data_IF_120717383486
#
_entry.id   IF_120717383486
#
_cell.length_a   1.000
_cell.length_b   1.000
_cell.length_c   1.000
_cell.angle_alpha   90.00
_cell.angle_beta   90.00
_cell.angle_gamma   90.00
#
_symmetry.space_group_name_H-M   'P 1'
#
loop_
_entity.id
_entity.type
_entity.pdbx_description
1 polymer ?
#
# COMPACT_ATOMS: atom_id res chain seq x y z
N UNK A 1 12.73 -20.81 -5.40
CA UNK A 1 13.34 -22.13 -4.75
C UNK A 1 12.12 -22.73 -4.28
N UNK A 2 12.68 -23.84 -3.51
CA UNK A 2 11.22 -24.63 -2.81
C UNK A 2 12.37 -25.17 -1.67
N UNK A 3 11.72 -24.90 -0.25
CA UNK A 3 11.58 -25.16 0.92
C UNK A 3 10.80 -26.02 1.49
N UNK A 4 11.50 -26.83 2.39
CA UNK A 4 10.44 -27.75 3.68
C UNK A 4 10.18 -27.24 4.45
N UNK A 5 9.01 -27.36 4.54
CA UNK A 5 8.30 -27.08 6.16
C UNK A 5 9.20 -27.17 6.77
N UNK A 6 9.74 -28.44 7.25
CA UNK A 6 10.94 -28.33 8.42
C UNK A 6 11.53 -27.93 8.43
N UNK A 7 12.31 -27.18 7.10
CA UNK A 7 13.44 -26.41 7.03
C UNK A 7 13.25 -25.32 7.86
N UNK A 8 12.09 -24.53 7.24
CA UNK A 8 11.33 -23.27 7.66
C UNK A 8 11.05 -23.12 9.01
N UNK A 9 10.66 -24.23 9.70
CA UNK A 9 10.52 -24.26 11.57
C UNK A 9 11.90 -24.73 11.89
N UNK A 10 12.83 -25.45 11.52
CA UNK A 10 14.23 -25.70 11.76
C UNK A 10 15.12 -23.94 12.02
N UNK A 11 14.20 -23.21 10.77
CA UNK A 11 15.09 -21.80 10.61
C UNK A 11 14.15 -20.89 11.26
N UNK A 12 14.00 -21.50 12.44
CA UNK A 12 12.85 -20.63 13.43
C UNK A 12 11.88 -19.28 12.57
N UNK A 13 11.42 -19.74 11.55
CA UNK A 13 10.25 -19.22 11.12
C UNK A 13 8.84 -19.53 11.86
N UNK A 14 8.39 -18.07 12.17
CA UNK A 14 6.63 -19.01 12.54
C UNK A 14 5.53 -19.45 12.14
N UNK A 15 4.96 -21.00 12.68
CA UNK A 15 4.33 -21.50 11.96
C UNK A 15 3.03 -20.44 12.07
N UNK A 16 2.69 -20.30 12.06
CA UNK A 16 1.64 -18.97 11.48
C UNK A 16 1.56 -18.73 10.29
N UNK A 17 2.84 -18.13 10.15
CA UNK A 17 3.52 -17.48 8.72
C UNK A 17 3.23 -19.12 7.68
N UNK A 18 3.92 -20.04 7.91
CA UNK A 18 3.93 -21.33 7.80
C UNK A 18 2.35 -21.48 6.66
N UNK A 19 1.27 -21.86 8.18
CA UNK A 19 0.31 -22.34 8.03
C UNK A 19 -0.26 -20.98 6.95
N UNK A 20 -0.46 -19.84 7.16
CA UNK A 20 -1.07 -18.94 6.04
C UNK A 20 -0.71 -19.35 4.85
N UNK A 21 0.55 -18.96 4.66
CA UNK A 21 0.71 -19.37 3.22
C UNK A 21 0.46 -21.03 2.51
N UNK A 22 0.42 -22.01 3.47
CA UNK A 22 0.08 -22.85 3.14
C UNK A 22 -1.74 -23.35 3.03
N UNK A 23 -2.10 -22.19 3.33
CA UNK A 23 -3.97 -22.33 3.17
C UNK A 23 -3.75 -21.51 2.07
N UNK A 24 -3.19 -20.08 1.98
CA UNK A 24 -3.69 -19.75 0.57
C UNK A 24 -3.16 -20.83 -0.72
N UNK A 25 -2.38 -21.59 -0.70
CA UNK A 25 -1.76 -22.32 -1.92
C UNK A 25 -2.81 -23.32 -1.97
N UNK A 26 -3.72 -23.38 -0.50
CA UNK A 26 -4.82 -24.59 -0.63
C UNK A 26 -5.80 -24.02 -1.83
N UNK A 27 -5.96 -23.06 -1.09
CA UNK A 27 -7.25 -21.91 -2.19
C UNK A 27 -7.00 -22.04 -3.58
N UNK A 28 -5.49 -21.14 -3.62
CA UNK A 28 -5.82 -21.48 -5.08
C UNK A 28 -5.80 -22.65 -5.92
N UNK A 29 -5.62 -23.81 -5.59
CA UNK A 29 -5.31 -25.33 -6.38
C UNK A 29 -6.98 -25.57 -6.08
N UNK A 30 -7.80 -25.07 -4.99
CA UNK A 30 -9.17 -25.21 -5.20
C UNK A 30 -9.95 -24.69 -6.46
N UNK A 31 -9.91 -23.52 -6.62
CA UNK A 31 -10.47 -22.36 -7.32
C UNK A 31 -9.62 -22.85 -8.55
N UNK A 32 -8.02 -23.23 -8.89
CA UNK A 32 -7.94 -23.65 -10.20
C UNK A 32 -9.07 -25.06 -10.95
N UNK A 33 -9.08 -26.00 -9.75
CA UNK A 33 -9.85 -27.24 -9.81
C UNK A 33 -11.52 -26.96 -10.18
N UNK A 34 -11.91 -25.46 -9.73
CA UNK A 34 -13.20 -25.57 -10.06
C UNK A 34 -13.49 -24.60 -11.48
N UNK A 35 -12.82 -23.86 -11.26
CA UNK A 35 -12.35 -22.93 -12.95
C UNK A 35 -12.09 -24.37 -13.99
N UNK A 36 -11.52 -25.01 -14.02
CA UNK A 36 -11.40 -26.08 -15.16
C UNK A 36 -12.27 -27.34 -15.23
N UNK A 37 -13.54 -27.34 -13.77
CA UNK A 37 -14.63 -28.23 -13.84
C UNK A 37 -16.09 -27.27 -14.59
N UNK A 38 -15.60 -25.94 -14.58
CA UNK A 38 -16.98 -25.03 -15.29
C UNK A 38 -16.69 -24.87 -16.90
N UNK A 39 -14.76 -25.21 -17.15
CA UNK A 39 -14.67 -25.10 -18.90
C UNK A 39 -15.04 -26.99 -19.40
N UNK A 40 -15.27 -27.85 -18.64
CA UNK A 40 -15.86 -28.88 -19.18
C UNK A 40 -14.80 -29.61 -20.06
N UNK A 41 -13.71 -29.93 -19.26
CA UNK A 41 -12.31 -30.42 -19.40
C UNK A 41 -12.67 -31.76 -18.40
N UNK A 42 -13.48 -32.42 -18.97
CA UNK A 42 -13.60 -34.08 -17.84
C UNK A 42 -12.92 -34.67 -19.28
N UNK A 43 -12.10 -35.40 -19.58
CA UNK A 43 -11.88 -36.79 -19.58
C UNK A 43 -10.17 -37.19 -18.89
N UNK A 44 -10.35 -38.18 -17.88
CA UNK A 44 -9.42 -38.98 -17.22
C UNK A 44 -8.28 -38.70 -16.30
N UNK A 45 -8.88 -37.30 -15.41
CA UNK A 45 -8.20 -37.27 -13.94
C UNK A 45 -9.33 -37.56 -12.99
N UNK A 46 -8.97 -39.22 -12.49
CA UNK A 46 -9.72 -39.39 -11.40
C UNK A 46 -9.39 -38.47 -10.28
N UNK A 47 -9.81 -38.35 -9.27
CA UNK A 47 -9.90 -37.94 -7.55
C UNK A 47 -8.67 -37.25 -6.95
N UNK A 48 -7.73 -36.62 -7.63
CA UNK A 48 -6.17 -36.02 -6.82
C UNK A 48 -7.19 -36.13 -5.56
N UNK A 49 -6.50 -36.87 -4.60
CA UNK A 49 -6.36 -36.60 -3.19
C UNK A 49 -5.21 -35.40 -3.36
N UNK A 50 -5.93 -34.65 -2.27
CA UNK A 50 -4.75 -33.48 -1.97
C UNK A 50 -3.53 -33.89 -1.23
N UNK A 51 -2.74 -33.66 -1.87
CA UNK A 51 -0.93 -34.08 -1.16
C UNK A 51 -1.15 -32.95 -0.04
N UNK A 52 -0.47 -33.80 0.83
CA UNK A 52 -0.13 -32.82 2.10
C UNK A 52 1.12 -31.98 1.47
N UNK A 53 0.94 -30.57 1.75
CA UNK A 53 1.95 -29.50 1.22
C UNK A 53 2.88 -29.83 2.39
N UNK A 54 3.94 -31.01 1.75
CA UNK A 54 5.84 -30.50 2.49
C UNK A 54 6.38 -29.46 2.22
N UNK A 55 6.22 -29.04 1.13
CA UNK A 55 7.21 -27.84 0.52
C UNK A 55 6.41 -26.35 0.22
N UNK A 56 7.46 -25.04 0.79
CA UNK A 56 7.13 -24.12 -0.55
C UNK A 56 7.84 -23.73 -1.39
N UNK A 57 7.46 -22.97 -2.32
CA UNK A 57 8.36 -22.46 -3.53
C UNK A 57 7.68 -20.79 -3.13
N UNK A 58 8.88 -20.45 -2.90
CA UNK A 58 9.56 -18.76 -2.87
C UNK A 58 10.64 -18.27 -3.80
N UNK A 59 9.87 -16.84 -4.30
CA UNK A 59 10.52 -16.35 -5.16
C UNK A 59 10.61 -14.78 -4.99
N UNK A 60 11.86 -14.00 -5.62
CA UNK A 60 12.49 -12.94 -4.88
C UNK A 60 11.32 -11.95 -4.51
N UNK A 61 10.46 -11.84 -5.33
CA UNK A 61 9.25 -10.78 -5.22
C UNK A 61 8.44 -10.92 -4.67
N UNK A 62 8.10 -12.24 -3.85
CA UNK A 62 6.86 -12.25 -3.73
C UNK A 62 7.26 -11.46 -1.91
N UNK A 63 5.37 -11.65 -1.67
CA UNK A 63 5.68 -11.27 0.24
C UNK A 63 5.83 -12.00 1.31
N UNK A 64 5.48 -13.03 0.77
CA UNK A 64 5.77 -14.34 1.79
C UNK A 64 7.62 -14.25 1.98
N UNK A 65 8.46 -14.00 0.64
CA UNK A 65 9.83 -14.12 1.05
C UNK A 65 10.02 -12.77 1.72
N UNK A 66 9.63 -12.00 1.51
CA UNK A 66 9.78 -10.60 2.42
C UNK A 66 9.19 -10.67 4.15
N UNK A 67 8.13 -11.47 4.38
CA UNK A 67 7.45 -11.63 5.44
C UNK A 67 9.30 -13.60 6.22
N UNK A 68 9.67 -14.22 5.33
CA UNK A 68 10.55 -14.87 5.70
C UNK A 68 11.80 -13.89 6.09
N UNK A 69 12.30 -12.91 5.11
CA UNK A 69 13.66 -12.45 5.72
C UNK A 69 13.27 -11.32 6.92
N UNK A 70 11.83 -11.21 7.29
CA UNK A 70 11.61 -10.17 8.55
C UNK A 70 11.30 -11.20 9.84
N UNK A 71 11.25 -12.75 9.25
CA UNK A 71 11.02 -13.53 11.25
C UNK A 71 11.65 -15.08 10.60
N UNK A 72 12.62 -15.44 9.51
CA UNK A 72 13.86 -16.10 9.99
C UNK A 72 14.75 -15.62 10.33
N UNK A 73 15.28 -16.73 11.73
CA UNK A 73 16.13 -16.89 12.33
C UNK A 73 17.67 -16.73 11.64
N UNK A 74 17.84 -18.21 11.26
CA UNK A 74 18.73 -18.35 10.71
C UNK A 74 19.32 -17.45 9.57
N UNK A 75 20.41 -17.13 9.62
CA UNK A 75 21.29 -15.80 8.55
C UNK A 75 21.42 -16.90 7.24
N UNK A 76 21.64 -17.95 7.19
CA UNK A 76 22.15 -19.28 6.15
C UNK A 76 21.05 -18.87 5.47
N UNK A 77 19.98 -19.34 5.55
CA UNK A 77 18.56 -18.88 5.04
C UNK A 77 18.07 -17.36 4.33
N UNK A 78 18.33 -16.55 5.39
CA UNK A 78 18.09 -14.94 4.72
C UNK A 78 18.89 -14.88 3.80
N UNK A 79 20.18 -15.37 3.59
CA UNK A 79 21.17 -14.43 2.74
C UNK A 79 20.95 -15.55 1.51
N UNK A 80 20.30 -16.81 1.52
CA UNK A 80 20.12 -18.07 0.32
C UNK A 80 18.71 -16.95 -0.12
N UNK A 81 17.56 -16.51 0.90
CA UNK A 81 16.74 -15.74 -0.03
C UNK A 81 16.76 -14.29 -0.58
N UNK A 82 17.48 -13.84 0.11
CA UNK A 82 17.87 -12.49 -0.58
C UNK A 82 18.75 -12.55 -1.84
N UNK A 83 19.33 -13.28 -2.20
CA UNK A 83 20.12 -13.48 -3.00
C UNK A 83 18.99 -14.42 -4.05
N UNK A 84 18.08 -14.83 -4.14
CA UNK A 84 17.17 -15.19 -4.78
C UNK A 84 16.48 -13.68 -5.91
N UNK A 85 17.02 -12.92 -5.83
CA UNK A 85 16.64 -11.57 -6.54
C UNK A 85 17.63 -11.03 -7.58
N UNK A 86 19.16 -12.24 -7.40
CA UNK A 86 20.31 -12.02 -7.71
C UNK A 86 20.86 -12.56 -8.72
N UNK A 87 20.03 -13.37 -10.11
CA UNK A 87 20.53 -14.55 -11.00
C UNK A 87 20.86 -13.31 -11.91
N UNK A 88 22.18 -14.72 -12.53
CA UNK A 88 22.48 -14.58 -14.07
C UNK A 88 21.54 -14.25 -14.83
N UNK A 89 20.53 -14.78 -15.32
CA UNK A 89 19.22 -14.21 -15.94
C UNK A 89 18.95 -12.52 -16.11
N UNK A 90 19.47 -11.70 -15.10
CA UNK A 90 19.56 -10.30 -14.82
C UNK A 90 20.76 -9.51 -15.71
N UNK A 91 21.70 -10.50 -16.17
CA UNK A 91 22.51 -9.98 -17.42
C UNK A 91 21.82 -9.53 -18.67
N UNK A 92 20.75 -10.33 -18.95
CA UNK A 92 19.82 -9.96 -20.11
C UNK A 92 19.32 -8.78 -19.44
N UNK A 93 18.48 -8.61 -18.64
CA UNK A 93 17.39 -7.23 -17.97
C UNK A 93 18.56 -6.33 -18.37
N UNK A 94 19.65 -6.37 -17.96
CA UNK A 94 20.92 -5.49 -17.32
C UNK A 94 21.36 -5.08 -19.10
N UNK A 95 21.04 -5.97 -20.16
CA UNK A 95 21.24 -5.20 -21.41
C UNK A 95 20.41 -4.27 -21.90
N UNK A 96 18.99 -4.78 -21.59
CA UNK A 96 17.83 -4.28 -22.31
C UNK A 96 17.18 -2.63 -21.65
N UNK A 97 17.84 -3.07 -20.32
CA UNK A 97 17.57 -1.93 -19.19
C UNK A 97 18.66 -0.55 -19.64
N UNK A 98 19.82 -1.35 -19.95
CA UNK A 98 21.61 -0.67 -20.50
C UNK A 98 20.85 0.34 -21.72
N UNK A 99 19.71 -0.55 -22.49
CA UNK A 99 19.61 -0.43 -23.92
C UNK A 99 18.39 1.29 -24.06
N UNK A 100 17.51 0.77 -22.78
CA UNK A 100 16.53 1.67 -22.55
C UNK A 100 17.25 2.80 -21.86
N UNK A 101 17.97 3.03 -20.91
CA UNK A 101 18.77 4.14 -20.81
C UNK A 101 19.22 5.07 -21.62
N UNK A 102 20.33 3.99 -22.77
CA UNK A 102 20.82 4.72 -23.95
C UNK A 102 19.73 5.39 -24.65
N UNK A 103 18.55 4.68 -24.94
CA UNK A 103 17.26 5.64 -25.36
C UNK A 103 16.93 6.38 -25.04
N UNK A 104 16.74 6.90 -23.74
CA UNK A 104 15.89 7.66 -22.95
C UNK A 104 17.51 8.62 -22.54
N UNK A 105 18.55 8.45 -22.55
CA UNK A 105 19.39 9.42 -22.10
C UNK A 105 19.34 10.60 -24.29
N UNK A 106 19.57 9.61 -25.03
CA UNK A 106 19.07 10.18 -26.55
C UNK A 106 17.80 10.81 -26.90
N UNK A 107 17.04 10.45 -26.32
CA UNK A 107 15.54 11.55 -25.97
C UNK A 107 15.42 12.76 -24.74
N UNK A 108 16.03 12.12 -23.70
CA UNK A 108 16.47 13.27 -23.04
C UNK A 108 16.92 14.95 -23.06
N UNK A 109 17.87 14.53 -23.80
CA UNK A 109 19.10 15.68 -24.78
C UNK A 109 17.79 16.64 -25.40
N UNK A 110 16.64 16.27 -25.53
CA UNK A 110 15.92 17.52 -26.41
C UNK A 110 14.26 17.53 -25.47
N UNK A 111 14.07 17.03 -24.34
CA UNK A 111 12.86 17.56 -23.21
C UNK A 111 13.40 17.84 -21.75
N UNK A 112 13.13 18.50 -20.85
CA UNK A 112 13.39 18.64 -19.17
C UNK A 112 11.52 18.93 -19.25
N UNK A 113 11.31 17.94 -18.20
CA UNK A 113 10.16 18.01 -17.51
C UNK A 113 10.16 17.65 -16.10
N UNK A 114 9.62 18.30 -15.49
CA UNK A 114 10.06 18.11 -13.36
C UNK A 114 10.00 19.32 -12.78
N UNK A 115 9.87 19.59 -11.85
CA UNK A 115 9.70 20.81 -11.22
C UNK A 115 11.40 21.02 -10.44
N UNK A 116 12.38 20.21 -10.79
CA UNK A 116 13.45 20.66 -10.20
C UNK A 116 14.82 20.91 -11.13
N UNK A 117 14.04 20.40 -12.70
CA UNK A 117 13.94 20.41 -14.22
C UNK A 117 15.05 19.70 -14.92
N UNK A 118 16.67 19.85 -13.71
CA UNK A 118 17.92 19.35 -14.02
C UNK A 118 18.67 17.99 -13.46
N UNK A 119 18.93 17.68 -13.78
CA UNK A 119 19.93 16.30 -13.51
C UNK A 119 21.19 16.91 -12.17
N UNK A 120 21.53 17.58 -12.40
CA UNK A 120 22.38 18.71 -11.84
C UNK A 120 21.63 18.95 -10.15
N UNK A 121 20.30 19.90 -10.63
CA UNK A 121 19.36 19.74 -9.53
C UNK A 121 19.00 18.93 -8.47
N UNK A 122 18.61 17.63 -8.96
CA UNK A 122 18.32 16.53 -8.30
C UNK A 122 19.57 16.29 -7.81
N UNK A 123 20.66 15.72 -7.99
CA UNK A 123 22.01 15.53 -7.45
C UNK A 123 22.47 16.07 -6.01
N UNK A 124 22.39 17.31 -6.63
CA UNK A 124 22.59 18.23 -5.45
C UNK A 124 21.77 18.29 -4.25
N UNK A 125 20.43 17.83 -4.63
CA UNK A 125 19.14 17.82 -3.49
C UNK A 125 19.48 16.55 -2.86
N UNK A 126 19.73 15.60 -3.17
CA UNK A 126 19.97 13.82 -2.77
C UNK A 126 21.28 13.82 -1.88
N UNK A 127 22.80 15.02 -2.24
CA UNK A 127 23.33 15.11 -1.78
C UNK A 127 22.93 15.75 -0.39
N UNK A 128 22.35 16.47 0.03
CA UNK A 128 21.73 17.41 1.01
C UNK A 128 21.34 16.64 2.27
N UNK A 129 20.38 15.63 1.09
CA UNK A 129 19.47 14.74 1.55
C UNK A 129 20.46 13.77 2.64
N UNK A 130 20.89 13.19 2.06
CA UNK A 130 22.59 12.09 2.69
C UNK A 130 23.06 12.80 3.25
N UNK A 131 24.06 14.27 3.64
CA UNK A 131 23.95 14.63 4.21
C UNK A 131 23.49 15.12 5.60
N UNK A 132 22.02 15.51 5.32
CA UNK A 132 21.41 15.47 6.50
C UNK A 132 20.59 14.73 7.32
N UNK A 133 20.61 13.33 6.72
CA UNK A 133 20.02 12.14 7.32
C UNK A 133 21.43 11.06 7.67
N UNK A 134 22.94 11.59 7.62
CA UNK A 134 23.74 11.18 7.69
C UNK A 134 23.74 10.29 9.05
N UNK A 135 23.73 11.26 10.27
CA UNK A 135 24.00 11.64 11.55
C UNK A 135 22.63 10.98 12.30
N UNK A 136 21.65 10.90 11.93
CA UNK A 136 20.39 9.61 12.04
C UNK A 136 20.84 8.36 12.09
N UNK A 137 20.75 8.06 10.40
CA UNK A 137 21.50 6.63 10.03
C UNK A 137 22.49 5.80 10.85
N UNK A 138 22.93 6.61 11.34
CA UNK A 138 24.44 6.27 12.25
C UNK A 138 24.17 5.79 13.49
N UNK A 139 22.96 6.92 14.08
CA UNK A 139 22.32 6.33 15.30
C UNK A 139 21.42 5.25 15.20
N UNK A 140 20.79 5.05 14.14
CA UNK A 140 19.89 3.93 13.44
C UNK A 140 20.57 2.54 13.32
N UNK A 141 21.70 2.58 12.62
CA UNK A 141 22.58 1.65 12.55
C UNK A 141 23.38 1.51 13.68
N UNK A 142 23.45 2.06 14.82
CA UNK A 142 24.34 1.64 16.12
C UNK A 142 23.13 1.00 16.96
N UNK A 143 22.12 1.36 17.17
CA UNK A 143 20.75 0.94 17.67
C UNK A 143 20.13 -0.54 17.06
N UNK A 144 20.62 -0.86 15.56
CA UNK A 144 20.23 -2.38 14.73
C UNK A 144 21.95 -3.12 15.52
N UNK A 145 22.79 -2.91 15.59
CA UNK A 145 24.02 -3.29 16.12
C UNK A 145 23.90 -3.47 17.99
N UNK A 146 23.37 -2.72 18.27
CA UNK A 146 22.81 -3.32 20.09
C UNK A 146 21.53 -4.32 19.82
N UNK A 147 20.57 -4.42 19.02
CA UNK A 147 19.57 -5.39 19.02
C UNK A 147 20.52 -6.57 18.47
N UNK A 148 21.42 -6.65 17.31
CA UNK A 148 22.11 -7.93 17.05
C UNK A 148 23.13 -8.57 18.35
N UNK A 149 23.77 -7.45 19.08
CA UNK A 149 24.79 -7.67 20.03
C UNK A 149 23.70 -8.99 21.37
N UNK A 150 22.73 -9.05 21.44
CA UNK A 150 21.53 -9.28 22.12
C UNK A 150 21.37 -10.68 22.04
N UNK A 151 20.89 -11.11 20.50
CA UNK A 151 20.40 -12.39 20.05
C UNK A 151 21.59 -13.40 19.95
N UNK A 152 20.87 -14.68 20.56
CA UNK A 152 21.01 -16.17 20.56
C UNK A 152 22.49 -16.11 19.50
N UNK A 153 23.47 -16.42 19.76
CA UNK A 153 24.40 -17.09 18.93
C UNK A 153 23.80 -18.07 17.60
N UNK A 154 23.18 -18.87 17.68
CA UNK A 154 22.26 -20.01 17.13
C UNK A 154 21.55 -18.99 15.63
N UNK A 155 21.21 -17.52 15.80
CA UNK A 155 20.68 -16.92 14.66
C UNK A 155 21.89 -16.72 13.78
N UNK A 156 23.08 -16.90 14.15
CA UNK A 156 24.03 -16.83 13.14
C UNK A 156 24.33 -14.79 12.77
N UNK A 157 23.70 -14.02 13.36
CA UNK A 157 23.78 -12.67 12.58
C UNK A 157 25.44 -12.32 12.74
N UNK A 158 25.56 -11.45 11.75
CA UNK A 158 27.30 -11.44 11.77
C UNK A 158 27.35 -9.47 12.09
N UNK A 159 28.44 -9.53 12.87
CA UNK A 159 28.38 -8.35 13.54
C UNK A 159 28.83 -7.39 12.55
N UNK A 160 29.11 -7.43 10.99
CA UNK A 160 29.17 -6.74 9.99
C UNK A 160 27.70 -6.53 9.34
N UNK A 161 27.26 -5.84 9.92
CA UNK A 161 25.53 -5.79 9.48
C UNK A 161 25.28 -5.64 7.77
N UNK A 162 24.88 -7.32 7.51
CA UNK A 162 24.51 -7.22 5.90
C UNK A 162 23.31 -7.11 5.30
N UNK A 163 22.74 -6.44 4.11
CA UNK A 163 21.83 -6.29 3.76
C UNK A 163 20.54 -7.18 4.00
N UNK A 164 20.39 -9.00 3.99
CA UNK A 164 19.42 -9.60 4.37
C UNK A 164 20.03 -9.69 5.60
N UNK A 165 19.62 -9.29 6.78
CA UNK A 165 19.84 -9.21 8.43
C UNK A 165 19.37 -7.52 8.64
N UNK A 166 19.14 -6.84 7.78
CA UNK A 166 18.41 -5.60 8.17
C UNK A 166 16.39 -5.93 8.59
N UNK A 167 15.99 -6.51 7.38
CA UNK A 167 14.82 -6.49 7.81
C UNK A 167 14.47 -7.34 8.94
N UNK A 168 15.12 -8.42 9.69
CA UNK A 168 15.08 -9.34 10.92
C UNK A 168 15.18 -8.56 12.05
N UNK A 169 16.44 -7.64 11.99
CA UNK A 169 17.04 -7.27 12.82
C UNK A 169 15.50 -5.57 13.04
N UNK A 170 15.08 -5.28 12.18
CA UNK A 170 14.47 -3.77 12.44
C UNK A 170 12.52 -4.54 13.13
N UNK A 171 12.25 -5.97 12.78
CA UNK A 171 11.09 -6.48 12.92
C UNK A 171 11.95 -7.12 14.88
N UNK A 172 12.96 -7.51 15.08
CA UNK A 172 13.32 -7.34 16.33
C UNK A 172 13.18 -6.64 17.41
N UNK A 173 14.09 -5.45 16.60
CA UNK A 173 13.47 -4.08 17.52
C UNK A 173 12.17 -3.58 17.40
N UNK A 174 11.14 -3.70 16.89
CA UNK A 174 9.99 -3.54 16.75
C UNK A 174 9.24 -4.35 17.77
N UNK A 175 9.24 -5.65 18.31
CA UNK A 175 8.46 -6.95 18.79
C UNK A 175 9.49 -6.09 20.31
N UNK A 176 10.69 -6.02 19.85
CA UNK A 176 11.22 -5.20 21.96
C UNK A 176 10.32 -4.50 22.21
N UNK A 177 10.08 -3.75 21.21
CA UNK A 177 9.52 -1.89 21.61
C UNK A 177 8.21 -1.77 22.04
N UNK A 178 7.30 -3.01 21.26
CA UNK A 178 5.80 -3.68 21.49
C UNK A 178 6.19 -4.26 22.99
N UNK A 179 7.07 -5.20 23.14
CA UNK A 179 7.14 -5.80 24.68
C UNK A 179 7.41 -5.00 25.61
N UNK A 180 8.15 -3.83 25.52
CA UNK A 180 8.32 -2.65 26.53
C UNK A 180 7.33 -1.85 27.05
N UNK A 181 6.23 -1.55 25.88
CA UNK A 181 5.20 -0.91 25.57
C UNK A 181 4.28 -1.69 26.05
N UNK A 182 3.56 -1.17 26.96
CA UNK A 182 1.87 -1.66 27.64
C UNK A 182 1.06 -1.42 26.77
N UNK A 183 0.99 -0.24 25.66
CA UNK A 183 -0.28 -0.05 25.22
C UNK A 183 -0.38 -1.14 24.06
N UNK A 184 -1.80 -1.45 23.76
CA UNK A 184 -2.35 -2.19 23.03
C UNK A 184 -1.93 -1.71 21.42
N UNK A 185 -1.97 -2.00 20.11
CA UNK A 185 -1.96 -1.29 18.91
C UNK A 185 -2.63 -0.52 18.79
N UNK A 186 -2.52 0.28 18.55
CA UNK A 186 -4.58 1.50 18.35
C UNK A 186 -5.02 0.69 17.08
N UNK A 187 -6.19 0.86 17.44
CA UNK A 187 -7.44 0.16 16.44
C UNK A 187 -8.16 1.22 16.38
N UNK A 188 -8.31 1.97 15.40
CA UNK A 188 -9.74 3.20 15.89
C UNK A 188 -10.56 2.64 14.25
N UNK A 189 -11.71 2.58 14.55
CA UNK A 189 -13.04 2.49 13.83
C UNK A 189 -12.73 3.22 12.72
N UNK A 190 -12.88 2.70 11.28
CA UNK A 190 -12.97 3.51 9.86
C UNK A 190 -13.93 4.56 10.14
N UNK A 191 -15.14 4.95 10.52
CA UNK A 191 -16.14 5.58 10.80
C UNK A 191 -15.57 7.21 12.00
N UNK A 192 -14.69 6.45 12.68
CA UNK A 192 -13.85 7.56 13.55
C UNK A 192 -12.64 8.26 12.97
N UNK A 193 -12.14 7.94 12.08
CA UNK A 193 -11.22 8.08 11.07
C UNK A 193 -11.93 9.13 10.01
N UNK A 194 -12.79 8.35 9.61
CA UNK A 194 -13.47 8.93 8.18
C UNK A 194 -14.37 10.24 8.96
N UNK A 195 -14.92 10.61 9.77
CA UNK A 195 -15.85 11.46 10.14
C UNK A 195 -14.25 12.41 10.74
N UNK A 196 -13.37 12.40 11.09
CA UNK A 196 -12.06 13.34 11.03
C UNK A 196 -11.53 14.13 9.78
N UNK A 197 -11.53 12.71 8.91
CA UNK A 197 -11.15 13.25 7.44
C UNK A 197 -11.87 13.92 6.72
N UNK A 198 -13.30 13.65 6.79
CA UNK A 198 -14.18 15.21 6.53
C UNK A 198 -13.72 16.09 7.38
N UNK A 199 -13.72 16.26 8.41
CA UNK A 199 -13.52 17.51 9.20
C UNK A 199 -12.45 18.21 8.68
N UNK A 200 -11.26 17.62 8.51
CA UNK A 200 -9.67 17.98 7.67
C UNK A 200 -10.21 18.29 6.03
N UNK A 201 -11.24 17.61 5.60
CA UNK A 201 -11.35 18.24 4.48
C UNK A 201 -11.98 19.59 4.19
N UNK A 202 -12.93 19.91 5.40
CA UNK A 202 -13.57 20.89 5.48
C UNK A 202 -12.84 21.90 5.82
N UNK A 203 -11.77 22.04 7.04
CA UNK A 203 -11.03 22.82 7.32
C UNK A 203 -10.15 23.37 6.30
N UNK A 204 -9.43 22.36 5.59
CA UNK A 204 -8.27 22.74 4.78
C UNK A 204 -8.86 23.20 3.10
N UNK A 205 -10.25 23.21 3.01
CA UNK A 205 -10.66 23.30 1.19
C UNK A 205 -11.36 24.36 1.50
N UNK A 206 -12.62 23.79 2.55
CA UNK A 206 -14.00 24.63 3.03
C UNK A 206 -14.83 24.03 2.01
N UNK A 207 -14.73 22.53 2.07
CA UNK A 207 -15.72 21.62 1.26
C UNK A 207 -15.86 20.55 2.30
N UNK A 208 -17.28 20.18 2.18
CA UNK A 208 -17.49 18.65 2.53
C UNK A 208 -18.06 17.08 2.20
N UNK A 209 -18.47 16.44 2.57
CA UNK A 209 -18.00 15.38 1.78
C UNK A 209 -19.64 14.56 2.40
N UNK A 210 -20.75 14.86 1.97
CA UNK A 210 -22.02 14.57 2.29
C UNK A 210 -22.38 13.02 1.80
N UNK A 211 -22.74 11.97 2.37
CA UNK A 211 -23.32 10.74 1.72
C UNK A 211 -24.48 10.81 0.76
N UNK A 212 -24.60 9.95 0.23
CA UNK A 212 -25.73 10.13 -0.96
C UNK A 212 -25.87 8.57 -1.66
N UNK A 213 -26.98 8.28 -1.12
CA UNK A 213 -27.80 6.71 -2.07
C UNK A 213 -27.41 7.16 -3.32
N UNK A 214 -26.57 5.66 -3.75
CA UNK A 214 -25.97 5.91 -5.40
C UNK A 214 -27.74 4.81 -5.91
N UNK A 215 -27.57 5.08 -7.43
CA UNK A 215 -28.36 4.43 -8.49
C UNK A 215 -28.85 3.18 -8.20
N UNK A 216 -29.62 2.45 -8.64
CA UNK A 216 -29.60 0.99 -9.15
C UNK A 216 -28.70 1.51 -9.97
N UNK A 217 -27.93 0.24 -10.46
CA UNK A 217 -26.05 -0.19 -11.48
C UNK A 217 -24.79 0.66 -11.19
N UNK A 218 -25.81 2.03 -10.15
CA UNK A 218 -24.25 3.09 -10.18
C UNK A 218 -23.05 2.76 -9.44
N UNK A 219 -22.72 1.91 -8.75
CA UNK A 219 -21.86 0.87 -8.05
C UNK A 219 -21.79 -0.68 -8.62
N UNK A 220 -20.88 -1.00 -8.86
CA UNK A 220 -20.01 -1.96 -8.93
C UNK A 220 -19.94 -3.38 -7.93
N UNK A 221 -20.34 -2.79 -6.70
CA UNK A 221 -20.35 -4.18 -5.34
C UNK A 221 -21.09 -3.51 -4.24
N UNK A 222 -21.98 -4.23 -3.70
CA UNK A 222 -23.06 -3.10 -2.45
C UNK A 222 -22.35 -2.31 -1.31
N UNK A 223 -21.59 -2.81 -1.52
CA UNK A 223 -19.99 -2.64 -0.01
C UNK A 223 -19.77 -0.58 -0.77
N UNK A 224 -19.62 -0.12 -1.59
CA UNK A 224 -19.42 0.83 -2.21
C UNK A 224 -20.49 1.85 -1.53
N UNK A 225 -19.67 2.94 -0.73
CA UNK A 225 -20.80 4.22 -0.51
C UNK A 225 -20.05 5.27 -1.39
N UNK A 226 -21.51 5.97 -1.92
CA UNK A 226 -21.41 7.22 -2.47
C UNK A 226 -20.94 8.52 -2.03
N UNK A 227 -20.25 9.41 -2.00
CA UNK A 227 -20.35 10.97 -1.26
C UNK A 227 -20.11 11.78 -2.37
N UNK A 228 -20.67 13.36 -2.08
CA UNK A 228 -20.72 14.22 -2.91
C UNK A 228 -20.00 15.62 -2.06
N UNK A 229 -19.36 15.99 -2.79
CA UNK A 229 -18.57 17.14 -2.43
C UNK A 229 -19.11 18.63 -2.64
N UNK A 230 -19.62 19.21 -1.42
CA UNK A 230 -20.36 20.55 -1.16
C UNK A 230 -19.85 21.41 -0.54
N UNK A 231 -20.36 23.03 -0.61
CA UNK A 231 -19.16 24.08 -0.19
C UNK A 231 -20.08 23.87 1.01
N UNK A 232 -19.31 24.61 2.29
CA UNK A 232 -19.91 24.47 3.54
C UNK A 232 -20.30 25.66 3.97
N UNK A 233 -20.21 26.97 3.03
CA UNK A 233 -20.37 28.40 2.75
C UNK A 233 -21.12 28.50 1.88
N UNK A 234 -22.54 29.69 1.88
CA UNK A 234 -22.82 30.48 0.63
C UNK A 234 -22.01 31.43 0.87
N UNK A 235 -21.30 30.82 -0.71
CA UNK A 235 -19.85 31.89 -1.36
C UNK A 235 -19.16 31.24 -1.88
N UNK A 236 -19.23 30.13 -2.36
CA UNK A 236 -18.82 29.67 -3.62
C UNK A 236 -20.04 29.60 -4.44
N UNK A 237 -20.20 31.01 -5.19
CA UNK A 237 -20.92 31.03 -6.56
C UNK A 237 -19.99 30.53 -7.56
N UNK A 238 -19.34 29.50 -8.03
CA UNK A 238 -18.90 28.50 -9.28
C UNK A 238 -18.84 27.45 -8.79
N UNK A 239 -20.04 27.03 -9.69
CA UNK A 239 -20.83 25.66 -9.31
C UNK A 239 -21.69 25.43 -8.00
N UNK A 240 -23.13 25.31 -8.66
CA UNK A 240 -23.72 24.43 -7.52
C UNK A 240 -23.46 23.21 -6.86
N UNK A 241 -24.27 22.47 -6.10
CA UNK A 241 -23.77 20.89 -5.62
C UNK A 241 -23.57 20.36 -6.66
N UNK A 242 -22.82 19.45 -6.89
CA UNK A 242 -22.06 18.49 -8.03
C UNK A 242 -22.79 17.57 -7.82
N UNK A 243 -24.71 17.78 -8.25
CA UNK A 243 -25.17 16.78 -8.58
C UNK A 243 -25.65 16.26 -10.18
N UNK A 244 -24.86 15.55 -10.61
CA UNK A 244 -25.23 14.51 -11.46
C UNK A 244 -25.48 15.02 -12.93
N UNK A 245 -24.23 15.11 -13.42
CA UNK A 245 -24.53 14.43 -14.54
C UNK A 245 -22.93 14.70 -14.73
N UNK A 246 -22.16 12.91 -15.92
CA UNK A 246 -21.16 13.49 -16.17
C UNK A 246 -20.13 14.94 -16.91
N UNK A 247 -21.48 15.23 -17.19
CA UNK A 247 -21.36 16.78 -17.84
C UNK A 247 -22.35 17.65 -17.68
N UNK A 248 -22.05 18.55 -16.75
CA UNK A 248 -23.03 19.42 -16.52
C UNK A 248 -23.06 20.86 -17.64
N UNK A 249 -23.97 20.97 -18.48
CA UNK A 249 -24.10 22.58 -19.08
C UNK A 249 -23.82 23.59 -17.83
N UNK A 250 -22.94 24.65 -17.51
CA UNK A 250 -23.09 25.46 -17.22
C UNK A 250 -22.31 27.15 -17.81
N UNK A 251 -23.55 28.07 -17.71
CA UNK A 251 -23.18 29.04 -18.71
C UNK A 251 -22.98 29.06 -20.06
N UNK A 252 -23.31 27.82 -20.58
CA UNK A 252 -23.35 27.27 -22.22
C UNK A 252 -22.16 26.67 -22.23
N UNK A 253 -21.24 26.00 -21.36
CA UNK A 253 -20.08 25.37 -21.20
C UNK A 253 -20.25 23.99 -20.53
N UNK A 254 -19.84 22.77 -21.53
CA UNK A 254 -20.07 21.69 -21.12
C UNK A 254 -19.03 21.12 -20.21
N UNK A 255 -19.28 20.78 -19.11
CA UNK A 255 -17.90 20.70 -17.84
C UNK A 255 -18.26 18.72 -17.46
N UNK A 256 -17.38 18.25 -17.43
CA UNK A 256 -16.74 17.11 -16.76
C UNK A 256 -16.70 17.63 -15.49
N UNK A 257 -18.01 16.84 -14.87
CA UNK A 257 -18.07 16.79 -13.45
C UNK A 257 -16.74 15.44 -12.68
N UNK A 258 -15.96 16.17 -12.22
CA UNK A 258 -15.11 15.08 -11.75
C UNK A 258 -15.61 13.45 -10.86
N UNK A 259 -14.97 12.37 -11.38
CA UNK A 259 -15.46 11.22 -10.36
C UNK A 259 -14.06 10.67 -9.67
N UNK A 260 -13.98 10.37 -8.73
CA UNK A 260 -12.55 9.49 -8.48
C UNK A 260 -13.40 8.32 -7.23
N UNK A 261 -12.41 7.02 -7.19
CA UNK A 261 -12.98 6.25 -6.41
C UNK A 261 -12.11 5.83 -5.42
N UNK A 262 -12.07 5.95 -4.06
CA UNK A 262 -11.33 5.59 -3.26
C UNK A 262 -11.21 4.38 -3.13
N UNK A 263 -10.50 3.41 -3.26
CA UNK A 263 -10.37 2.02 -2.92
C UNK A 263 -9.47 1.14 -1.89
N UNK A 264 -9.72 1.11 -1.03
CA UNK A 264 -8.90 0.37 -0.23
C UNK A 264 -9.22 -1.12 0.39
N UNK A 265 -7.97 -1.72 0.76
CA UNK A 265 -7.98 -3.23 1.20
C UNK A 265 -8.01 -3.81 2.46
N UNK A 266 -8.89 -2.69 3.22
CA UNK A 266 -8.25 -3.22 4.84
C UNK A 266 -9.57 -4.81 4.59
N UNK A 267 -8.82 -5.07 5.96
CA UNK A 267 -9.34 -6.64 6.48
C UNK A 267 -10.80 -6.38 7.09
N UNK A 268 -11.91 -7.39 6.29
CA UNK A 268 -13.05 -6.63 6.40
C UNK A 268 -13.42 -7.45 7.84
N UNK A 269 -14.70 -7.15 8.43
CA UNK A 269 -14.93 -8.09 9.97
C UNK A 269 -15.52 -9.45 9.69
N UNK A 270 -15.36 -10.01 10.70
CA UNK A 270 -15.51 -11.79 10.27
C UNK A 270 -16.47 -11.88 9.95
N UNK A 271 -17.99 -10.90 10.17
CA UNK A 271 -19.36 -11.62 9.65
C UNK A 271 -19.39 -11.18 8.52
N UNK A 272 -18.82 -10.55 7.82
CA UNK A 272 -18.63 -10.21 5.78
C UNK A 272 -17.59 -11.03 5.32
N UNK A 273 -17.19 -11.73 5.56
CA UNK A 273 -16.30 -12.56 4.97
C UNK A 273 -16.56 -13.88 4.33
N UNK A 274 -18.15 -13.75 4.60
CA UNK A 274 -19.06 -14.67 3.51
C UNK A 274 -19.92 -14.43 2.73
N UNK A 275 -20.36 -12.92 2.95
CA UNK A 275 -21.58 -11.97 2.46
C UNK A 275 -21.38 -12.29 1.04
N UNK A 276 -21.83 -12.62 0.08
CA UNK A 276 -22.06 -12.08 -1.50
C UNK A 276 -23.13 -10.80 -1.71
N UNK A 277 -23.81 -10.86 -0.93
CA UNK A 277 -24.65 -9.46 -0.68
C UNK A 277 -24.80 -9.23 0.41
N UNK A 278 -25.55 -7.86 0.15
CA UNK A 278 -25.52 -7.31 1.60
C UNK A 278 -26.21 -5.99 0.93
N UNK A 279 -26.68 -4.89 1.85
CA UNK A 279 -27.58 -3.88 1.57
C UNK A 279 -26.87 -2.46 1.68
N UNK A 280 -27.27 -0.84 1.46
CA UNK A 280 -26.94 -0.02 2.32
C UNK A 280 -26.17 -0.15 3.39
N UNK A 281 -27.59 -0.84 4.53
CA UNK A 281 -26.79 -0.41 5.73
C UNK A 281 -25.97 -1.41 6.32
N UNK A 282 -25.94 -2.60 5.69
CA UNK A 282 -24.40 -3.02 5.74
C UNK A 282 -23.03 -2.10 5.30
N UNK A 283 -23.21 -1.75 4.11
CA UNK A 283 -22.20 -0.68 3.72
C UNK A 283 -21.96 0.47 4.80
N UNK A 284 -22.94 1.09 5.28
CA UNK A 284 -22.69 1.53 6.73
C UNK A 284 -22.14 0.99 7.89
N UNK A 285 -22.56 -0.23 8.12
CA UNK A 285 -22.40 -0.56 8.94
C UNK A 285 -20.80 -1.58 9.15
N UNK A 286 -20.00 -1.72 7.87
CA UNK A 286 -18.73 -1.65 7.63
C UNK A 286 -17.77 -0.84 7.86
N UNK A 287 -18.41 0.81 7.89
CA UNK A 287 -17.95 1.71 8.40
C UNK A 287 -17.08 1.94 10.05
N UNK A 288 -17.85 1.23 10.95
CA UNK A 288 -18.23 1.15 11.99
C UNK A 288 -17.48 0.15 13.04
N UNK A 289 -17.73 -1.19 12.23
CA UNK A 289 -16.66 -2.54 12.09
C UNK A 289 -15.07 -3.03 11.87
N UNK A 290 -15.38 -1.76 10.60
CA UNK A 290 -13.78 -2.05 10.20
C UNK A 290 -12.83 -1.27 11.07
N UNK A 291 -11.90 -2.25 11.51
CA UNK A 291 -10.57 -1.21 12.68
C UNK A 291 -9.34 -1.34 11.77
N UNK A 292 -9.00 0.31 11.82
CA UNK A 292 -7.48 0.29 11.25
C UNK A 292 -6.88 0.36 11.66
N UNK A 293 -5.50 -0.30 11.58
CA UNK A 293 -4.19 0.40 12.14
C UNK A 293 -3.91 1.67 11.74
N UNK A 294 -2.63 2.43 12.17
CA UNK A 294 -2.10 3.79 12.57
C UNK A 294 -1.48 4.03 10.81
N UNK A 295 -1.51 2.73 10.42
CA UNK A 295 -0.57 2.77 8.88
C UNK A 295 -1.96 2.20 8.20
N UNK A 296 -2.45 1.80 7.95
CA UNK A 296 -3.71 1.86 7.39
C UNK A 296 -4.85 3.37 7.42
N UNK A 297 -4.94 3.67 8.49
CA UNK A 297 -5.48 5.27 8.36
C UNK A 297 -4.41 5.95 7.52
N UNK A 298 -3.03 6.21 8.15
CA UNK A 298 -2.15 7.48 7.39
C UNK A 298 -2.56 6.66 5.75
N UNK A 299 -2.12 5.84 5.23
CA UNK A 299 -2.75 5.64 3.55
C UNK A 299 -4.23 5.54 3.42
N UNK A 300 -5.24 6.02 3.89
CA UNK A 300 -6.31 5.97 3.53
C UNK A 300 -6.01 7.73 3.11
N UNK A 301 -5.66 8.30 4.45
CA UNK A 301 -5.43 9.72 4.20
C UNK A 301 -4.80 10.41 2.72
N UNK A 302 -4.07 9.75 3.17
CA UNK A 302 -3.04 9.69 1.53
C UNK A 302 -3.85 9.79 0.28
N UNK A 303 -4.28 9.24 -0.01
CA UNK A 303 -5.13 8.49 -1.12
C UNK A 303 -6.52 9.27 -0.64
N UNK A 304 -7.10 9.86 0.45
CA UNK A 304 -8.09 11.15 0.23
C UNK A 304 -7.53 12.25 -0.56
N UNK A 305 -6.33 12.55 -0.05
CA UNK A 305 -5.36 13.89 -0.28
C UNK A 305 -5.16 13.53 -2.37
N UNK A 306 -5.54 12.71 -2.79
CA UNK A 306 -5.31 12.14 -4.49
C UNK A 306 -6.82 12.52 -4.82
N UNK A 307 -7.85 11.94 -3.90
CA UNK A 307 -9.55 11.82 -4.63
C UNK A 307 -9.41 13.67 -4.57
N UNK A 308 -9.55 14.78 -3.01
CA UNK A 308 -10.02 15.78 -2.90
C UNK A 308 -9.00 16.73 -3.90
N UNK A 309 -7.41 16.32 -4.26
CA UNK A 309 -6.81 17.11 -5.23
C UNK A 309 -7.84 17.03 -6.88
N UNK A 310 -7.96 15.93 -7.17
CA UNK A 310 -8.79 15.41 -8.39
C UNK A 310 -9.93 16.22 -8.37
N UNK A 311 -11.23 16.15 -7.38
CA UNK A 311 -12.15 16.82 -7.28
C UNK A 311 -12.34 18.44 -7.27
N UNK A 312 -11.56 18.82 -6.54
CA UNK A 312 -11.42 20.34 -6.52
C UNK A 312 -10.30 20.73 -7.77
N UNK A 313 -9.69 20.17 -8.26
CA UNK A 313 -9.45 20.34 -9.77
C UNK A 313 -9.99 21.03 -10.66
N UNK A 314 -9.92 22.41 -10.80
CA UNK A 314 -10.91 23.14 -12.14
C UNK A 314 -9.89 23.59 -13.32
N UNK A 315 -10.00 22.99 -14.36
CA UNK A 315 -8.65 23.18 -15.71
C UNK A 315 -9.87 23.30 -16.79
N UNK A 316 -9.36 24.24 -17.45
CA UNK A 316 -10.22 24.08 -19.00
C UNK A 316 -9.19 22.84 -19.68
N UNK A 317 -8.53 22.13 -19.49
CA UNK A 317 -7.92 21.48 -19.97
C UNK A 317 -7.61 19.85 -19.22
N UNK A 318 -8.55 19.09 -20.23
CA UNK A 318 -8.75 17.78 -19.60
C UNK A 318 -7.04 16.97 -18.73
N UNK A 319 -6.31 17.20 -19.74
CA UNK A 319 -4.66 16.59 -19.62
C UNK A 319 -4.08 17.52 -18.26
N UNK A 320 -4.57 18.27 -18.14
CA UNK A 320 -3.82 18.84 -16.72
C UNK A 320 -4.89 18.71 -15.54
N UNK A 321 -5.80 18.21 -15.33
CA UNK A 321 -7.02 17.75 -14.19
C UNK A 321 -6.72 17.02 -13.60
N UNK A 322 -6.68 17.07 -12.21
CA UNK A 322 -6.40 16.48 -11.31
C UNK A 322 -5.01 16.40 -10.86
N UNK A 323 -4.81 14.87 -10.66
CA UNK A 323 -2.88 14.43 -10.52
C UNK A 323 -2.43 14.37 -11.67
N UNK A 324 -2.77 15.12 -13.05
CA UNK A 324 -2.28 14.60 -14.17
C UNK A 324 -1.17 15.92 -14.75
N UNK A 325 -0.72 16.73 -13.27
CA UNK A 325 0.13 17.52 -13.29
C UNK A 325 2.01 16.98 -13.27
N UNK A 326 2.73 18.40 -13.15
CA UNK A 326 4.31 17.37 -12.61
C UNK A 326 4.17 16.24 -11.91
N UNK A 327 4.96 15.12 -12.32
CA UNK A 327 5.08 13.81 -11.26
C UNK A 327 5.71 14.04 -10.29
N UNK A 328 5.86 15.36 -10.09
CA UNK A 328 7.42 15.36 -8.80
C UNK A 328 6.32 16.17 -7.58
N UNK A 329 5.13 16.69 -8.34
CA UNK A 329 4.24 17.33 -7.23
C UNK A 329 2.99 16.64 -7.04
N UNK A 330 2.65 15.75 -7.77
CA UNK A 330 1.04 14.88 -7.90
C UNK A 330 1.01 14.37 -6.85
N UNK A 331 2.16 14.28 -5.86
CA UNK A 331 2.71 13.54 -4.54
C UNK A 331 2.06 14.48 -2.67
N UNK A 332 2.08 15.78 -3.36
CA UNK A 332 2.58 16.77 -2.58
C UNK A 332 1.09 16.99 -1.61
N UNK A 333 -0.10 16.64 -2.23
CA UNK A 333 -1.13 17.05 -1.83
C UNK A 333 -1.84 15.73 -0.49
N UNK A 334 -1.09 14.59 -1.47
CA UNK A 334 -1.36 13.02 -0.19
C UNK A 334 -0.27 13.39 1.05
N UNK A 335 1.07 13.99 0.63
CA UNK A 335 1.69 13.88 1.87
C UNK A 335 1.24 14.78 2.85
N UNK A 336 0.79 15.79 2.43
CA UNK A 336 -0.03 17.16 3.49
C UNK A 336 -0.79 16.07 4.00
N UNK A 337 -1.91 15.49 3.22
CA UNK A 337 -2.69 14.97 4.35
C UNK A 337 -2.56 13.83 5.41
N UNK A 338 -1.49 13.32 5.22
CA UNK A 338 -0.70 12.58 6.01
C UNK A 338 -0.49 12.85 7.16
N UNK A 339 1.11 14.43 6.79
CA UNK A 339 1.18 14.88 7.93
C UNK A 339 0.07 15.70 8.82
N UNK A 340 -1.25 16.73 8.21
CA UNK A 340 -2.37 16.89 8.97
C UNK A 340 -2.32 15.90 9.99
N UNK A 341 -3.21 14.59 9.40
CA UNK A 341 -3.33 13.42 10.43
C UNK A 341 -2.48 13.35 11.63
N UNK A 342 -0.97 13.09 11.24
CA UNK A 342 -0.51 12.92 12.39
C UNK A 342 -0.32 13.69 13.50
N UNK A 343 -0.61 15.27 13.16
CA UNK A 343 -0.90 16.08 14.39
C UNK A 343 -1.91 16.21 14.94
N UNK A 344 -3.03 15.66 14.27
CA UNK A 344 -4.46 15.93 14.69
C UNK A 344 -4.80 14.86 15.63
N UNK A 345 -3.97 13.47 15.69
CA UNK A 345 -4.01 12.25 16.68
C UNK A 345 -2.95 12.25 17.39
N UNK A 346 -1.73 13.29 17.96
CA UNK A 346 -0.64 13.77 18.87
C UNK A 346 0.05 12.38 18.65
N UNK A 347 0.35 11.87 17.34
CA UNK A 347 0.75 10.90 16.58
C UNK A 347 2.33 12.07 16.08
N UNK A 348 3.07 12.33 17.51
CA UNK A 348 4.29 13.24 17.10
C UNK A 348 5.19 11.81 16.81
N UNK A 349 6.59 12.30 15.95
CA UNK A 349 7.60 11.22 15.42
C UNK A 349 7.84 10.40 16.21
#
# INVERSE_FOLDING_TARGET
MEISIEQLLAAGVPSGLIAHRTAELQQQQQQQQQQQQQQGLFTLWGRRRNKKITSLVVSADDEFTKALLRTCKDAGLRRELYSLGDREEDKVYNYNFLHLLAIRQKLAKKRGEGVLRTPEAVSTFLDRVELALGPKLEEEIKTLKRVADVLPSNYNVNLSLKPYDIPFLMECYAIQQRNNSSTKPLRLSLDSIWQKAVNMVEKLTGFTLVPVPPLPGETWHWSVLKYELHPIGRGWEIGGPLTRACVVEEEGVLRQTPACALIANFDPPSRIHNMEKGDINDAYSLLKDCLLTKEESIHLLHELGHVIHGLLSQTELQHLSGTRGAVDFAEFPSHLFECVFRVMFGINR
#
